data_IF_245567096537
#
_entry.id   IF_245567096537
#
_cell.length_a   1.000
_cell.length_b   1.000
_cell.length_c   1.000
_cell.angle_alpha   90.00
_cell.angle_beta   90.00
_cell.angle_gamma   90.00
#
_symmetry.space_group_name_H-M   'P 1'
#
loop_
_entity.id
_entity.type
_entity.pdbx_description
1 polymer ?
#
# COMPACT_ATOMS: atom_id res chain seq x y z
N UNK A 1 -8.38 4.18 12.61
CA UNK A 1 -8.48 4.68 11.52
C UNK A 1 -7.89 5.44 10.48
N UNK A 2 -7.93 5.46 9.43
CA UNK A 2 -6.86 6.13 8.20
C UNK A 2 -7.27 7.57 8.56
N UNK A 3 -6.49 8.43 8.02
CA UNK A 3 -6.85 9.74 8.00
C UNK A 3 -7.89 10.18 6.80
N UNK A 4 -8.12 9.31 6.21
CA UNK A 4 -9.26 9.16 4.55
C UNK A 4 -10.14 8.54 5.06
N UNK A 5 -10.85 7.75 6.18
CA UNK A 5 -12.03 7.24 6.76
C UNK A 5 -11.55 5.84 6.76
N UNK A 6 -11.00 4.82 6.28
CA UNK A 6 -10.76 3.19 6.30
C UNK A 6 -10.87 3.29 7.90
N UNK A 7 -11.71 2.44 8.21
CA UNK A 7 -12.58 1.92 9.50
C UNK A 7 -10.87 1.06 10.08
N UNK A 8 -10.78 1.22 11.68
CA UNK A 8 -9.39 0.22 12.11
C UNK A 8 -9.86 -1.07 12.09
N UNK A 9 -10.71 -1.33 12.27
CA UNK A 9 -11.05 -3.05 11.63
C UNK A 9 -10.60 -3.50 10.19
N UNK A 10 -11.21 -2.96 9.36
CA UNK A 10 -10.97 -2.82 7.93
C UNK A 10 -9.21 -2.54 8.31
N UNK A 11 -8.46 -1.68 8.67
CA UNK A 11 -7.40 -1.33 8.13
C UNK A 11 -6.64 -2.61 9.12
N UNK A 12 -6.77 -3.05 10.10
CA UNK A 12 -6.09 -4.08 11.11
C UNK A 12 -5.58 -5.43 10.04
N UNK A 13 -6.77 -5.49 9.12
CA UNK A 13 -6.63 -6.41 8.17
C UNK A 13 -5.20 -6.66 7.23
N UNK A 14 -5.34 -5.32 6.49
CA UNK A 14 -4.26 -4.67 5.80
C UNK A 14 -2.53 -4.90 6.87
N UNK A 15 -2.86 -4.52 7.96
CA UNK A 15 -1.28 -4.45 8.91
C UNK A 15 -1.02 -5.65 9.04
N UNK A 16 -2.47 -6.65 9.12
CA UNK A 16 -2.23 -8.23 9.49
C UNK A 16 -1.23 -8.85 8.53
N UNK A 17 -1.89 -8.10 7.12
CA UNK A 17 -1.41 -8.94 5.47
C UNK A 17 0.28 -8.68 5.46
N UNK A 18 0.20 -7.55 5.62
CA UNK A 18 1.55 -6.88 5.80
C UNK A 18 2.76 -7.52 6.99
N UNK A 19 2.47 -7.54 8.15
CA UNK A 19 3.32 -8.31 8.87
C UNK A 19 3.55 -9.78 8.48
N UNK A 20 2.69 -10.60 7.63
CA UNK A 20 3.02 -12.02 6.78
C UNK A 20 4.12 -12.19 6.16
N UNK A 21 3.71 -10.44 5.37
CA UNK A 21 4.70 -10.59 4.43
C UNK A 21 6.19 -10.08 4.99
N UNK A 22 6.62 -9.23 6.01
CA UNK A 22 7.98 -9.53 6.46
C UNK A 22 8.08 -10.62 7.04
N UNK A 23 7.51 -11.75 8.03
CA UNK A 23 7.82 -12.82 8.38
C UNK A 23 8.37 -13.60 6.92
N UNK A 24 7.64 -13.67 6.27
CA UNK A 24 8.25 -14.50 4.96
C UNK A 24 9.64 -14.10 4.48
N UNK A 25 9.69 -12.62 4.37
CA UNK A 25 10.58 -12.45 4.04
C UNK A 25 12.15 -12.44 5.10
N UNK A 26 11.83 -12.53 6.57
CA UNK A 26 12.67 -12.78 7.42
C UNK A 26 13.43 -14.42 7.20
N UNK A 27 12.00 -15.38 6.69
CA UNK A 27 12.58 -16.54 6.56
C UNK A 27 13.05 -16.86 4.97
N UNK A 28 13.33 -15.92 4.21
CA UNK A 28 13.54 -15.91 3.24
C UNK A 28 13.17 -16.70 1.98
N UNK A 29 11.63 -17.07 2.31
CA UNK A 29 10.54 -17.95 1.41
C UNK A 29 10.15 -16.93 0.33
N UNK A 30 11.04 -16.60 -0.81
CA UNK A 30 10.52 -15.95 -1.82
C UNK A 30 8.40 -16.42 -2.17
N UNK A 31 8.42 -17.99 -2.49
CA UNK A 31 7.03 -17.99 -2.93
C UNK A 31 6.10 -17.72 -1.65
N UNK A 32 6.81 -17.81 -0.14
CA UNK A 32 5.40 -17.27 0.58
C UNK A 32 5.46 -15.70 0.88
N UNK A 33 6.48 -14.70 0.33
CA UNK A 33 6.87 -13.51 0.25
C UNK A 33 5.43 -13.27 -0.68
N UNK A 34 5.71 -13.68 -1.80
CA UNK A 34 4.97 -13.76 -3.30
C UNK A 34 3.29 -14.13 -3.30
N UNK A 35 3.61 -15.00 -2.52
CA UNK A 35 1.98 -15.36 -2.04
C UNK A 35 0.74 -14.61 -1.06
N UNK A 36 1.66 -14.10 -0.12
CA UNK A 36 1.22 -12.90 0.62
C UNK A 36 1.09 -11.79 0.19
N UNK A 37 1.68 -11.31 -0.65
CA UNK A 37 2.00 -10.17 -1.55
C UNK A 37 -0.04 -9.79 -2.19
N UNK A 38 0.03 -11.15 -2.83
CA UNK A 38 -1.29 -11.48 -3.65
C UNK A 38 -2.33 -11.31 -2.80
N UNK A 39 -2.43 -12.16 -1.76
CA UNK A 39 -3.46 -11.73 -0.62
C UNK A 39 -3.60 -10.19 0.05
N UNK A 40 -2.76 -9.71 0.18
CA UNK A 40 -2.17 -8.52 0.70
C UNK A 40 -3.48 -7.38 -0.85
N UNK A 41 -3.07 -7.67 -2.08
CA UNK A 41 -3.82 -6.85 -3.07
C UNK A 41 -5.34 -7.49 -3.43
N UNK A 42 -5.42 -8.43 -2.68
CA UNK A 42 -6.96 -8.69 -2.86
C UNK A 42 -7.53 -8.23 -1.64
N UNK A 43 -7.24 -7.94 -0.51
CA UNK A 43 -7.44 -7.02 0.92
C UNK A 43 -7.67 -5.73 0.44
N UNK A 44 -7.03 -5.01 -0.70
CA UNK A 44 -6.62 -4.09 -1.04
C UNK A 44 -8.08 -3.64 -2.01
N UNK A 45 -8.30 -4.57 -3.08
CA UNK A 45 -9.24 -4.34 -4.25
C UNK A 45 -10.77 -4.44 -3.03
N UNK A 46 -10.98 -5.39 -2.40
CA UNK A 46 -12.15 -5.26 -1.30
C UNK A 46 -12.34 -3.83 -0.80
N UNK A 47 -11.22 -3.13 0.10
CA UNK A 47 -11.58 -1.94 0.79
C UNK A 47 -11.46 -0.90 -0.64
N UNK A 48 -11.11 -0.94 -1.93
CA UNK A 48 -11.18 -0.32 -2.73
C UNK A 48 -12.65 -0.11 -3.37
N UNK A 49 -12.82 -1.28 -3.40
CA UNK A 49 -14.92 -1.47 -3.23
C UNK A 49 -15.42 -0.79 -2.50
N UNK A 50 -15.62 -0.71 -1.21
CA UNK A 50 -16.16 -0.26 -0.17
C UNK A 50 -15.58 1.29 0.22
N UNK A 51 -14.26 1.79 -0.18
CA UNK A 51 -14.58 3.22 0.45
C UNK A 51 -14.38 4.20 -0.81
N UNK A 52 -13.54 2.74 -1.96
CA UNK A 52 -13.67 4.04 -3.07
C UNK A 52 -12.37 4.41 -3.21
N UNK A 53 -11.33 4.56 -4.17
CA UNK A 53 -10.16 4.86 -4.46
C UNK A 53 -9.58 6.13 -3.77
N UNK A 54 -9.11 5.71 -2.56
CA UNK A 54 -8.31 6.25 -1.40
C UNK A 54 -6.90 6.75 -1.28
N UNK A 55 -6.02 7.83 -1.18
CA UNK A 55 -4.96 7.67 -0.74
C UNK A 55 -4.31 6.46 0.11
N UNK A 56 -4.56 6.26 1.37
CA UNK A 56 -3.96 5.10 1.61
C UNK A 56 -3.97 3.79 1.07
N UNK A 57 -5.06 3.48 0.53
CA UNK A 57 -4.73 2.36 -0.58
C UNK A 57 -4.01 1.99 -1.27
N UNK A 58 -3.92 3.27 -2.36
CA UNK A 58 -3.20 3.47 -3.37
C UNK A 58 -1.35 3.40 -3.05
N UNK A 59 -1.37 4.37 -2.16
CA UNK A 59 0.14 4.43 -1.40
C UNK A 59 0.35 2.43 -0.93
N UNK A 60 -0.48 2.44 0.11
CA UNK A 60 -0.21 0.69 0.51
C UNK A 60 0.17 -0.12 -1.19
N UNK A 61 -0.60 -0.14 -1.92
CA UNK A 61 -0.43 -1.10 -3.07
C UNK A 61 0.69 -0.58 -3.66
N UNK A 62 0.87 0.64 -3.66
CA UNK A 62 2.43 0.89 -4.40
C UNK A 62 3.29 0.50 -3.54
N UNK A 63 3.53 0.81 -2.26
CA UNK A 63 4.56 0.45 -1.21
C UNK A 63 5.20 -1.51 -1.18
N UNK A 64 3.88 -2.21 -2.01
CA UNK A 64 4.30 -3.59 -2.01
C UNK A 64 4.22 -3.91 -3.60
N UNK A 65 4.22 -3.05 -4.71
CA UNK A 65 4.48 -3.59 -6.07
C UNK A 65 5.54 -3.77 -6.29
N UNK A 66 6.28 -4.36 -6.58
CA UNK A 66 7.98 -4.66 -7.23
C UNK A 66 8.32 -3.61 -8.17
N UNK A 67 7.38 -3.16 -9.12
CA UNK A 67 7.41 -2.59 -10.37
C UNK A 67 6.94 -1.38 -10.41
N UNK A 68 8.20 -0.46 -10.39
CA UNK A 68 8.49 1.08 -10.38
C UNK A 68 7.64 1.62 -11.53
N UNK A 69 7.10 0.84 -12.62
CA UNK A 69 5.83 1.21 -13.74
C UNK A 69 4.52 1.34 -13.50
N UNK A 70 4.11 0.63 -12.23
CA UNK A 70 3.04 0.09 -11.66
C UNK A 70 2.97 1.06 -10.31
N UNK A 71 4.01 1.55 -9.68
CA UNK A 71 4.18 1.94 -8.17
C UNK A 71 4.20 3.92 -8.44
N UNK A 72 4.29 4.32 -9.01
CA UNK A 72 5.02 5.31 -9.38
C UNK A 72 3.70 6.30 -9.55
N UNK A 73 2.75 5.91 -10.74
CA UNK A 73 1.38 6.09 -10.93
C UNK A 73 0.36 6.26 -9.86
N UNK A 74 0.62 5.11 -9.11
CA UNK A 74 -0.55 4.92 -7.54
C UNK A 74 -0.17 6.14 -6.67
N UNK A 75 1.12 6.35 -6.84
CA UNK A 75 1.83 7.45 -5.73
C UNK A 75 1.13 8.79 -6.10
N UNK A 76 1.56 9.17 -7.28
CA UNK A 76 0.93 10.49 -8.15
C UNK A 76 -0.26 10.42 -7.88
N UNK A 77 -1.03 9.38 -7.95
CA UNK A 77 -2.43 9.17 -8.01
C UNK A 77 -3.07 9.52 -6.41
N UNK A 78 -2.32 9.09 -5.47
CA UNK A 78 -2.51 8.92 -3.86
C UNK A 78 -2.23 10.50 -3.45
N UNK A 79 -1.10 11.11 -4.34
CA UNK A 79 -1.11 12.61 -4.03
C UNK A 79 -1.84 13.36 -4.05
N UNK A 80 -2.48 13.62 -5.50
CA UNK A 80 -3.36 14.33 -6.01
C UNK A 80 -5.09 14.16 -5.00
N UNK A 81 -5.33 12.64 -4.84
CA UNK A 81 -6.44 12.77 -3.97
C UNK A 81 -6.06 12.78 -2.60
N UNK A 82 -5.24 12.97 -1.96
CA UNK A 82 -4.94 13.13 -0.54
C UNK A 82 -5.93 15.09 -0.54
N UNK A 83 -6.35 14.69 0.92
CA UNK A 83 -6.69 16.49 1.12
C UNK A 83 -5.81 16.31 2.47
N UNK A 84 -5.44 15.59 3.12
CA UNK A 84 -4.50 15.95 4.51
C UNK A 84 -3.10 15.99 4.17
N UNK A 85 -2.23 17.03 4.87
CA UNK A 85 -0.77 16.82 4.85
C UNK A 85 0.14 15.60 5.02
N UNK A 86 -0.56 14.98 6.11
CA UNK A 86 -0.13 13.39 6.53
C UNK A 86 -0.03 12.52 5.11
N UNK A 87 -1.16 12.31 4.54
CA UNK A 87 -1.27 11.14 3.35
C UNK A 87 0.00 12.28 2.36
N UNK A 88 0.05 13.42 1.99
CA UNK A 88 0.45 13.40 0.87
C UNK A 88 1.93 13.65 1.13
N UNK A 89 2.20 13.15 2.16
CA UNK A 89 3.75 13.20 2.88
C UNK A 89 4.27 12.04 3.03
N UNK A 90 3.02 11.09 3.08
CA UNK A 90 3.75 9.54 2.94
C UNK A 90 3.96 9.41 1.48
N UNK A 91 3.10 9.38 0.69
CA UNK A 91 2.84 9.51 -0.61
C UNK A 91 4.10 10.26 -1.69
N UNK A 92 4.63 11.31 -0.67
CA UNK A 92 6.09 12.22 -1.76
C UNK A 92 7.01 11.03 -0.76
N UNK A 93 7.01 10.69 0.32
CA UNK A 93 8.18 10.42 0.74
C UNK A 93 8.29 8.72 0.18
N UNK A 94 7.04 7.55 -0.35
CA UNK A 94 7.43 6.80 -1.14
C UNK A 94 8.00 6.93 -2.44
N UNK A 95 7.44 8.38 -3.32
CA UNK A 95 7.83 8.47 -4.52
C UNK A 95 9.08 8.68 -4.70
N UNK A 96 9.57 9.36 -3.71
CA UNK A 96 10.95 10.01 -3.34
C UNK A 96 12.01 8.62 -3.53
N UNK A 97 11.63 7.69 -2.77
CA UNK A 97 12.60 6.49 -2.07
C UNK A 97 12.37 5.86 -3.84
N UNK A 98 11.39 5.88 -4.64
CA UNK A 98 11.56 4.90 -5.85
C UNK A 98 12.00 5.71 -6.87
N UNK A 99 11.86 6.90 -6.88
CA UNK A 99 12.73 7.64 -8.00
C UNK A 99 14.42 7.83 -7.81
N UNK A 100 14.74 7.47 -6.61
CA UNK A 100 16.20 7.02 -6.22
C UNK A 100 17.28 6.12 -6.24
N UNK A 101 16.19 5.09 -6.04
CA UNK A 101 16.47 3.19 -6.29
C UNK A 101 15.75 2.66 -7.39
N UNK A 102 15.14 3.56 -8.50
CA UNK A 102 15.17 2.89 -10.02
C UNK A 102 16.40 3.17 -10.67
#
# INVERSE_FOLDING_TARGET
>A
MTPDGISTTDWERVEAAAYQIVNAIMMDDDVLCEHRTVLLFQILDELEGQYGRLPSILATRADFSDDPLEAIPLLEEALALSTDALSSRLALQSLVTRMIEG
#
